data_IF_412048590027
#
_entry.id   IF_412048590027
#
_cell.length_a   1.000
_cell.length_b   1.000
_cell.length_c   1.000
_cell.angle_alpha   90.00
_cell.angle_beta   90.00
_cell.angle_gamma   90.00
#
_symmetry.space_group_name_H-M   'P 1'
#
loop_
_entity.id
_entity.type
_entity.pdbx_description
1 polymer ?
#
# COMPACT_ATOMS: atom_id res chain seq x y z
N UNK A 1 -22.19 28.87 68.11
CA UNK A 1 -21.04 28.52 67.92
C UNK A 1 -20.85 28.11 66.58
N UNK A 2 -20.31 29.12 65.76
CA UNK A 2 -19.91 28.88 64.51
C UNK A 2 -19.80 27.52 63.45
N UNK A 3 -20.10 26.94 62.95
CA UNK A 3 -19.97 25.85 62.07
C UNK A 3 -18.69 26.37 60.73
N UNK A 4 -18.15 26.29 60.92
CA UNK A 4 -16.53 26.92 59.53
C UNK A 4 -17.00 25.88 58.77
N UNK A 5 -17.00 26.36 57.37
CA UNK A 5 -17.71 25.23 56.27
C UNK A 5 -15.71 25.65 55.62
N UNK A 6 -15.01 24.33 55.49
CA UNK A 6 -13.63 24.56 54.49
C UNK A 6 -13.77 25.02 53.62
N UNK A 7 -12.99 25.82 52.91
CA UNK A 7 -12.79 26.39 51.56
C UNK A 7 -12.34 25.49 50.88
N UNK A 8 -12.58 24.35 50.01
CA UNK A 8 -12.04 23.83 48.95
C UNK A 8 -10.97 24.44 48.22
N UNK A 9 -9.78 24.51 48.89
CA UNK A 9 -8.34 25.25 48.05
C UNK A 9 -9.32 24.60 46.52
N UNK A 10 -8.93 25.20 45.54
CA UNK A 10 -9.27 25.02 43.84
C UNK A 10 -7.54 24.43 43.60
N UNK A 11 -7.96 23.20 43.24
CA UNK A 11 -6.61 23.15 42.85
C UNK A 11 -5.84 23.55 41.86
N UNK A 12 -4.82 24.42 41.88
CA UNK A 12 -4.20 24.63 40.69
C UNK A 12 -4.30 24.39 39.32
N UNK A 13 -5.11 24.40 38.04
CA UNK A 13 -4.93 23.73 36.85
C UNK A 13 -3.64 24.10 36.32
N UNK A 14 -3.27 22.68 36.58
CA UNK A 14 -1.73 22.93 35.83
C UNK A 14 -2.00 22.83 34.04
N UNK A 15 -1.51 24.07 33.80
CA UNK A 15 -1.60 24.51 32.41
C UNK A 15 -0.32 24.57 32.38
N UNK A 16 0.41 23.08 32.32
CA UNK A 16 2.06 22.87 31.71
C UNK A 16 1.31 23.38 30.14
N UNK A 17 1.75 24.15 29.43
CA UNK A 17 2.09 24.18 28.17
C UNK A 17 3.56 24.17 28.35
N UNK A 18 3.80 22.90 27.62
CA UNK A 18 5.83 22.25 27.43
C UNK A 18 6.30 23.62 27.25
N UNK A 19 7.40 24.33 27.88
CA UNK A 19 8.05 25.03 27.61
C UNK A 19 8.83 25.03 26.33
N UNK A 20 9.15 23.92 26.14
CA UNK A 20 10.09 23.94 24.74
C UNK A 20 8.82 23.97 23.97
N UNK A 21 7.62 23.04 23.65
CA UNK A 21 6.93 24.24 22.49
C UNK A 21 6.58 24.95 22.51
N UNK A 22 6.54 26.15 23.88
CA UNK A 22 6.11 27.44 23.46
C UNK A 22 7.51 27.90 22.82
N UNK A 23 8.18 28.15 23.24
CA UNK A 23 9.81 28.53 22.60
C UNK A 23 9.96 28.43 20.80
N UNK A 24 9.64 27.23 21.00
CA UNK A 24 9.87 26.36 19.16
C UNK A 24 8.53 26.78 18.27
N UNK A 25 7.11 27.39 19.27
CA UNK A 25 6.20 27.91 18.45
C UNK A 25 6.52 29.45 18.05
N UNK A 26 6.77 29.96 18.99
CA UNK A 26 7.25 31.25 19.32
C UNK A 26 8.00 31.69 18.10
N UNK A 27 9.20 31.06 18.01
CA UNK A 27 10.85 30.78 16.92
C UNK A 27 9.96 30.82 15.77
N UNK A 28 8.94 29.73 15.36
CA UNK A 28 7.94 29.14 13.66
C UNK A 28 7.77 30.12 13.48
N UNK A 29 6.35 31.03 14.48
CA UNK A 29 5.87 32.31 14.45
C UNK A 29 6.80 33.67 13.45
N UNK A 30 8.13 33.56 14.42
CA UNK A 30 8.83 35.08 13.84
C UNK A 30 9.89 34.37 12.44
N UNK A 31 10.05 33.05 12.42
CA UNK A 31 11.00 32.81 11.31
C UNK A 31 10.08 32.80 10.28
N UNK A 32 8.80 32.28 9.96
CA UNK A 32 7.51 31.78 9.28
C UNK A 32 7.09 33.84 8.85
N UNK A 33 6.92 34.78 9.73
CA UNK A 33 6.40 35.98 9.11
C UNK A 33 8.12 36.14 8.39
N UNK A 34 8.96 36.33 8.99
CA UNK A 34 10.14 37.16 8.14
C UNK A 34 10.02 36.23 6.65
N UNK A 35 10.15 35.14 6.64
CA UNK A 35 9.84 34.08 5.19
C UNK A 35 8.78 35.02 4.32
N UNK A 36 7.78 35.10 4.84
CA UNK A 36 6.83 35.49 4.30
C UNK A 36 7.10 37.34 3.63
N UNK A 37 7.70 38.27 4.55
CA UNK A 37 8.26 39.44 4.13
C UNK A 37 9.22 39.47 3.12
N UNK A 38 10.47 38.44 3.13
CA UNK A 38 11.22 38.28 2.21
C UNK A 38 10.27 38.01 0.97
N UNK A 39 9.61 37.16 0.82
CA UNK A 39 8.54 37.14 -0.55
C UNK A 39 7.45 38.10 -1.03
N UNK A 40 6.94 38.85 0.10
CA UNK A 40 6.60 40.39 -0.58
C UNK A 40 7.66 41.09 -1.00
N UNK A 41 8.63 41.54 -0.61
CA UNK A 41 10.39 41.80 -1.12
C UNK A 41 9.95 41.97 -2.37
N UNK A 42 10.23 40.38 -2.81
CA UNK A 42 10.87 39.89 -4.26
C UNK A 42 9.73 40.44 -5.13
N UNK A 43 8.23 39.89 -4.59
CA UNK A 43 7.19 40.74 -5.34
C UNK A 43 7.49 41.87 -6.01
N UNK A 44 7.32 43.08 -4.76
CA UNK A 44 7.36 44.14 -4.82
C UNK A 44 8.43 44.95 -6.02
N UNK A 45 9.75 44.26 -6.02
CA UNK A 45 10.64 44.22 -6.55
C UNK A 45 10.66 44.26 -8.09
N UNK A 46 10.09 42.80 -8.04
CA UNK A 46 9.33 42.44 -9.40
C UNK A 46 8.30 43.49 -10.37
N UNK A 47 7.47 44.25 -9.32
CA UNK A 47 6.20 45.02 -9.86
C UNK A 47 6.88 46.60 -10.10
N UNK A 48 8.30 46.99 -9.28
CA UNK A 48 8.76 48.52 -9.06
C UNK A 48 8.70 49.30 -10.57
N UNK A 49 8.60 48.84 -11.54
CA UNK A 49 8.78 49.51 -12.75
C UNK A 49 7.47 50.03 -13.01
N UNK A 50 6.33 49.40 -12.25
CA UNK A 50 5.17 49.81 -12.52
C UNK A 50 4.42 50.93 -11.75
N UNK A 51 4.61 52.25 -12.28
CA UNK A 51 4.12 53.57 -11.91
C UNK A 51 2.58 53.53 -12.60
N UNK A 52 2.26 54.56 -11.88
CA UNK A 52 0.91 55.25 -12.47
C UNK A 52 1.32 56.92 -12.73
N UNK A 53 0.83 57.21 -13.60
CA UNK A 53 0.43 58.82 -14.69
C UNK A 53 1.70 59.70 -13.48
N UNK A 54 1.17 59.73 -12.54
CA UNK A 54 1.88 60.69 -11.48
C UNK A 54 3.45 60.24 -11.02
N UNK A 55 3.57 59.13 -10.92
CA UNK A 55 5.19 58.60 -11.25
C UNK A 55 5.22 57.99 -9.52
N UNK A 56 3.96 57.92 -8.93
CA UNK A 56 3.81 56.82 -7.89
C UNK A 56 3.89 55.56 -7.78
N UNK A 57 4.10 54.69 -6.78
CA UNK A 57 4.27 52.77 -7.02
C UNK A 57 3.03 52.68 -7.50
N UNK A 58 2.76 51.95 -8.04
CA UNK A 58 1.12 51.10 -8.59
C UNK A 58 0.77 50.24 -7.37
N UNK A 59 1.79 49.78 -7.34
CA UNK A 59 1.20 48.57 -5.98
C UNK A 59 2.32 48.82 -4.70
N UNK A 60 1.36 48.84 -3.59
CA UNK A 60 2.04 49.35 -2.76
C UNK A 60 2.05 48.58 -1.32
N UNK A 61 2.14 47.76 -0.63
CA UNK A 61 1.68 47.81 1.12
C UNK A 61 0.61 47.95 1.47
N UNK A 62 0.02 47.44 1.82
CA UNK A 62 -0.96 47.69 2.61
C UNK A 62 -1.31 47.32 3.80
N UNK A 63 -0.74 46.69 4.63
CA UNK A 63 -0.76 46.26 5.93
C UNK A 63 -0.79 44.74 5.79
N UNK A 64 -1.72 44.05 6.49
CA UNK A 64 -1.72 42.51 6.66
C UNK A 64 -3.13 42.09 6.21
N UNK A 65 -3.58 40.93 6.18
CA UNK A 65 -4.95 40.01 6.19
C UNK A 65 -5.07 39.46 7.57
N UNK A 66 -6.12 39.39 7.54
CA UNK A 66 -6.66 38.77 9.27
C UNK A 66 -5.33 38.03 9.72
N UNK A 67 -5.31 37.94 11.02
CA UNK A 67 -4.68 36.83 11.94
C UNK A 67 -5.29 35.77 11.37
N UNK A 68 -4.59 34.43 11.42
CA UNK A 68 -5.23 32.96 11.21
C UNK A 68 -4.07 32.16 12.18
N UNK A 69 -4.70 30.87 11.92
CA UNK A 69 -3.65 29.46 12.79
C UNK A 69 -3.45 28.41 11.88
N UNK A 70 -2.34 28.09 11.67
CA UNK A 70 -2.12 26.89 10.81
C UNK A 70 -1.99 26.20 11.89
N UNK A 71 -2.33 24.81 11.55
CA UNK A 71 -1.61 24.12 12.62
C UNK A 71 -0.63 22.98 11.91
N UNK A 72 0.53 23.11 12.96
CA UNK A 72 1.82 22.29 12.68
C UNK A 72 2.05 21.65 13.42
N UNK A 73 3.53 20.69 13.16
CA UNK A 73 3.92 19.65 14.04
C UNK A 73 4.12 19.68 15.58
N UNK A 74 4.47 21.22 15.57
CA UNK A 74 4.66 21.96 17.00
C UNK A 74 3.35 22.43 17.66
N UNK A 75 2.37 22.15 17.31
CA UNK A 75 1.08 22.88 17.49
C UNK A 75 0.31 23.74 16.56
N UNK A 76 -0.31 24.88 17.30
CA UNK A 76 -0.58 26.19 16.60
C UNK A 76 -0.10 26.85 16.02
N UNK A 77 0.16 27.42 15.45
CA UNK A 77 1.02 29.03 15.13
C UNK A 77 0.16 29.82 14.44
N UNK A 78 0.08 31.18 14.70
CA UNK A 78 -0.53 31.91 14.42
C UNK A 78 0.17 33.02 12.99
N UNK A 79 -0.24 33.14 12.03
CA UNK A 79 0.68 33.78 11.08
C UNK A 79 -0.48 35.38 10.68
N UNK A 80 0.63 35.69 10.20
CA UNK A 80 -0.44 36.79 9.43
C UNK A 80 0.95 37.13 8.31
N UNK A 81 -0.05 36.93 6.88
CA UNK A 81 0.41 37.64 5.57
C UNK A 81 0.23 38.52 5.38
N UNK A 82 0.94 39.90 4.88
CA UNK A 82 1.38 40.82 4.34
C UNK A 82 0.21 40.89 3.03
N UNK A 83 -0.28 42.14 3.01
CA UNK A 83 -1.24 42.51 1.75
C UNK A 83 -0.61 43.68 0.80
N UNK A 84 -0.75 43.44 -0.26
CA UNK A 84 -0.64 44.55 -1.47
C UNK A 84 -2.18 45.27 -1.52
N UNK A 85 -1.48 46.40 -2.08
CA UNK A 85 -3.00 47.41 -2.89
C UNK A 85 -2.32 47.51 -4.11
N UNK A 86 -2.82 46.79 -5.18
CA UNK A 86 -3.07 47.92 -6.81
C UNK A 86 -3.99 49.17 -6.81
N UNK A 87 -3.31 49.64 -6.83
CA UNK A 87 -3.72 51.32 -7.59
C UNK A 87 -4.06 51.09 -8.54
N UNK A 88 -3.46 50.43 -9.77
CA UNK A 88 -3.27 50.49 -11.01
C UNK A 88 -4.85 50.23 -11.80
N UNK A 89 -5.32 49.28 -11.14
CA UNK A 89 -6.51 48.36 -11.77
C UNK A 89 -5.84 47.27 -12.23
N UNK A 90 -4.53 47.27 -12.90
CA UNK A 90 -4.69 46.05 -13.63
C UNK A 90 -4.96 44.40 -12.98
N UNK A 91 -4.98 44.34 -11.26
CA UNK A 91 -5.23 43.43 -10.64
C UNK A 91 -4.13 43.06 -9.99
N UNK A 92 -2.86 43.41 -9.59
CA UNK A 92 -1.77 42.71 -9.27
C UNK A 92 -2.33 41.70 -7.89
N UNK A 93 -2.04 41.09 -7.27
CA UNK A 93 -2.27 40.26 -6.08
C UNK A 93 -0.89 40.00 -5.82
N UNK A 94 -0.40 39.70 -4.55
CA UNK A 94 0.49 39.12 -3.74
C UNK A 94 -0.20 38.03 -3.27
N UNK A 95 0.69 36.60 -3.70
CA UNK A 95 -0.17 35.17 -3.04
C UNK A 95 1.53 34.68 -2.44
N UNK A 96 1.37 34.61 -1.13
CA UNK A 96 2.84 33.92 -0.45
C UNK A 96 2.73 32.38 -1.13
N UNK A 97 3.97 31.61 -1.59
CA UNK A 97 4.16 30.36 -1.81
C UNK A 97 4.33 29.43 -0.59
N UNK A 98 4.88 30.43 0.48
CA UNK A 98 4.92 29.46 2.40
C UNK A 98 3.54 29.09 2.57
N UNK A 99 2.41 30.51 2.63
CA UNK A 99 1.43 30.94 2.92
C UNK A 99 0.16 30.79 2.42
N UNK A 100 0.00 29.57 0.99
CA UNK A 100 -1.53 29.89 0.64
C UNK A 100 -2.65 30.58 0.97
N UNK A 101 -3.46 31.58 0.23
CA UNK A 101 -5.00 31.17 0.94
C UNK A 101 -5.08 29.91 1.51
N UNK A 102 -5.73 30.35 2.12
CA UNK A 102 -6.97 29.02 3.22
C UNK A 102 -6.14 27.98 3.51
N UNK A 103 -4.67 27.99 3.74
CA UNK A 103 -4.03 26.87 4.26
C UNK A 103 -4.29 26.81 5.96
N UNK A 104 -4.50 25.94 6.15
CA UNK A 104 -5.09 25.31 7.62
C UNK A 104 -4.38 24.47 8.17
N UNK A 105 -3.48 23.70 8.23
CA UNK A 105 -2.55 22.78 8.28
C UNK A 105 -1.35 22.39 7.77
N UNK A 106 -0.08 22.33 7.89
CA UNK A 106 0.71 21.61 7.85
C UNK A 106 0.96 20.37 7.01
N UNK A 107 1.56 20.32 5.53
CA UNK A 107 1.37 19.11 5.27
C UNK A 107 1.95 17.72 5.86
N UNK A 108 2.68 17.93 6.55
CA UNK A 108 2.93 17.03 7.58
C UNK A 108 1.83 16.33 8.45
N UNK A 109 0.97 16.95 8.81
CA UNK A 109 -0.06 16.90 9.64
C UNK A 109 -1.35 15.97 9.00
N UNK A 110 -1.21 17.36 7.82
CA UNK A 110 -2.37 16.72 6.85
C UNK A 110 -1.79 15.29 6.23
N UNK A 111 -0.50 14.81 6.31
CA UNK A 111 -0.23 13.46 5.60
C UNK A 111 -0.20 12.44 7.25
N UNK A 112 -0.12 12.70 8.22
CA UNK A 112 -0.31 11.91 9.31
C UNK A 112 -1.80 11.68 9.81
N UNK A 113 -2.58 12.18 9.31
CA UNK A 113 -4.13 12.04 8.96
C UNK A 113 -4.54 10.34 8.48
N UNK A 114 -4.10 10.51 7.53
CA UNK A 114 -4.37 9.38 6.35
C UNK A 114 -3.41 8.06 7.42
N UNK A 115 -2.71 8.48 7.79
CA UNK A 115 -1.51 7.22 8.64
C UNK A 115 -2.27 6.81 9.97
N UNK A 116 -3.04 7.26 10.63
CA UNK A 116 -3.57 7.11 11.72
C UNK A 116 -4.69 6.44 11.21
N UNK A 117 -5.98 6.99 10.04
CA UNK A 117 -6.42 5.90 9.41
C UNK A 117 -6.21 4.49 9.18
N UNK A 118 -5.24 4.42 8.33
CA UNK A 118 -4.50 3.59 7.98
C UNK A 118 -3.98 2.49 8.97
N UNK A 119 -3.38 3.31 10.37
CA UNK A 119 -3.18 2.52 11.27
C UNK A 119 -4.32 1.57 11.81
N UNK A 120 -5.47 2.04 11.73
CA UNK A 120 -7.11 1.84 12.45
C UNK A 120 -7.18 1.92 13.76
N UNK A 121 -6.69 3.25 13.62
CA UNK A 121 -6.97 3.88 14.80
C UNK A 121 -8.56 4.96 14.43
N UNK A 122 -9.17 4.68 15.44
CA UNK A 122 -11.08 4.63 15.16
C UNK A 122 -10.75 6.12 14.81
N UNK A 123 -11.66 6.32 14.45
CA UNK A 123 -12.46 8.36 13.88
C UNK A 123 -12.86 8.79 15.24
N UNK A 124 -13.16 7.92 15.94
CA UNK A 124 -13.72 8.84 17.68
C UNK A 124 -12.36 8.79 18.16
N UNK A 125 -11.22 8.26 18.03
CA UNK A 125 -9.75 8.43 19.36
C UNK A 125 -9.21 9.47 18.35
N UNK A 126 -8.98 10.14 16.98
CA UNK A 126 -8.48 10.86 16.53
C UNK A 126 -7.70 11.85 17.19
N UNK A 127 -9.01 12.33 17.90
CA UNK A 127 -8.78 13.86 18.73
C UNK A 127 -7.94 13.23 19.68
N UNK A 128 -8.12 12.08 20.37
CA UNK A 128 -6.72 11.22 21.55
C UNK A 128 -5.32 11.80 20.93
N UNK A 129 -5.38 10.94 19.84
CA UNK A 129 -4.10 10.88 19.58
C UNK A 129 -3.38 11.98 18.38
N UNK A 130 -4.56 12.71 18.23
CA UNK A 130 -3.90 13.82 17.51
C UNK A 130 -3.88 15.11 18.84
N UNK A 131 -3.93 15.00 20.07
CA UNK A 131 -3.90 15.84 21.04
C UNK A 131 -2.91 15.38 21.97
N UNK A 132 -2.24 14.05 21.93
CA UNK A 132 -1.29 13.35 22.52
C UNK A 132 0.22 14.05 21.68
N UNK A 133 -0.02 14.23 20.73
CA UNK A 133 1.15 14.26 19.52
C UNK A 133 1.14 15.93 19.62
N UNK A 134 0.50 17.03 19.45
CA UNK A 134 0.41 18.41 19.03
C UNK A 134 -0.52 19.03 20.00
N UNK A 135 -0.54 18.74 21.36
CA UNK A 135 -1.41 18.84 22.67
C UNK A 135 -2.51 19.53 22.34
N UNK A 136 -3.41 19.23 23.64
CA UNK A 136 -4.59 19.73 23.69
C UNK A 136 -5.56 20.55 22.61
N UNK A 137 -5.04 21.85 22.17
CA UNK A 137 -5.31 22.94 20.91
C UNK A 137 -6.07 22.11 19.92
N UNK A 138 -5.14 20.89 20.00
CA UNK A 138 -5.45 20.39 18.33
C UNK A 138 -6.67 19.91 18.48
N UNK A 139 -7.45 20.55 17.55
CA UNK A 139 -8.64 20.15 17.34
C UNK A 139 -8.68 18.84 16.26
N UNK A 140 -9.17 18.11 16.81
CA UNK A 140 -9.93 16.63 15.94
C UNK A 140 -10.51 17.04 14.60
N UNK A 141 -10.47 15.21 13.84
CA UNK A 141 -10.83 15.56 12.65
C UNK A 141 -12.14 15.68 12.34
N UNK A 142 -12.75 16.89 11.92
CA UNK A 142 -14.57 16.97 11.37
C UNK A 142 -14.07 15.31 10.60
N UNK A 143 -15.82 15.09 10.43
CA UNK A 143 -16.24 14.40 9.75
C UNK A 143 -16.26 14.91 8.38
N UNK A 144 -16.16 16.14 7.81
CA UNK A 144 -15.82 16.74 6.64
C UNK A 144 -14.33 16.80 6.27
N UNK A 145 -13.49 16.80 7.13
CA UNK A 145 -12.29 16.34 6.47
C UNK A 145 -11.75 14.96 6.49
N UNK A 146 -12.49 14.08 6.75
CA UNK A 146 -12.81 12.56 6.73
C UNK A 146 -13.25 12.19 5.66
N UNK A 147 -14.39 12.53 5.26
CA UNK A 147 -14.83 12.22 4.06
C UNK A 147 -13.86 12.63 2.90
N UNK A 148 -13.62 14.20 2.71
CA UNK A 148 -12.45 14.31 2.03
C UNK A 148 -11.56 14.04 1.06
N UNK A 149 -11.07 13.59 2.39
CA UNK A 149 -9.66 12.27 2.18
C UNK A 149 -10.19 10.73 2.02
N UNK A 150 -10.91 10.69 2.15
CA UNK A 150 -11.53 9.17 1.82
C UNK A 150 -11.86 9.65 -0.33
N UNK A 151 -12.42 10.82 -0.54
CA UNK A 151 -12.46 11.04 -1.72
C UNK A 151 -11.44 11.03 -2.64
N UNK A 152 -10.16 11.72 -2.15
CA UNK A 152 -9.02 11.94 -2.35
C UNK A 152 -8.13 10.09 -2.61
N UNK A 153 -8.31 9.35 -1.64
CA UNK A 153 -7.65 8.30 -2.06
C UNK A 153 -8.65 7.56 -2.94
N UNK A 154 -9.75 7.57 -3.54
CA UNK A 154 -10.95 7.18 -4.61
C UNK A 154 -10.04 7.54 -5.67
N UNK A 155 -9.99 9.06 -5.73
CA UNK A 155 -9.34 9.64 -7.18
C UNK A 155 -7.94 9.46 -7.26
N UNK A 156 -7.33 8.94 -6.20
CA UNK A 156 -5.83 8.52 -6.40
C UNK A 156 -5.94 7.08 -6.46
N UNK A 157 -6.59 5.85 -6.56
CA UNK A 157 -6.76 4.58 -6.36
C UNK A 157 -7.42 4.63 -8.39
N UNK A 158 -8.29 5.42 -8.77
CA UNK A 158 -8.78 5.67 -10.39
C UNK A 158 -7.99 6.30 -10.63
N UNK A 159 -6.58 6.91 -10.46
CA UNK A 159 -5.77 7.44 -11.38
C UNK A 159 -4.72 6.79 -11.58
N UNK A 160 -4.34 5.69 -10.30
CA UNK A 160 -3.56 4.39 -10.21
C UNK A 160 -3.78 3.49 -11.15
N UNK A 161 -5.02 3.08 -10.99
CA UNK A 161 -5.90 1.87 -11.72
C UNK A 161 -5.52 2.49 -13.18
N UNK A 162 -5.78 2.78 -13.39
CA UNK A 162 -5.75 3.49 -15.13
C UNK A 162 -3.66 3.86 -15.68
N UNK A 163 -3.20 3.72 -14.65
CA UNK A 163 -1.64 4.41 -15.50
C UNK A 163 -1.13 3.03 -16.21
N UNK A 164 -0.27 4.19 -17.25
CA UNK A 164 0.29 3.20 -17.83
C UNK A 164 1.40 2.34 -17.63
N UNK A 165 1.13 0.77 -18.30
CA UNK A 165 2.12 -0.41 -17.98
C UNK A 165 3.18 -0.37 -19.03
N UNK A 166 3.04 0.20 -19.96
CA UNK A 166 4.56 -0.18 -21.10
C UNK A 166 5.86 -0.73 -20.97
N UNK A 167 5.90 0.65 -20.43
CA UNK A 167 7.68 -0.25 -19.76
C UNK A 167 7.70 -1.35 -18.50
N UNK A 168 6.71 -1.46 -18.18
CA UNK A 168 6.51 -2.42 -16.76
C UNK A 168 6.91 -3.90 -17.28
N UNK A 169 8.04 -4.63 -16.87
CA UNK A 169 8.27 -6.09 -17.07
C UNK A 169 7.86 -6.90 -15.87
N UNK A 170 7.26 -7.76 -15.67
CA UNK A 170 7.04 -8.14 -14.19
C UNK A 170 7.68 -9.66 -14.38
N UNK A 171 8.95 -10.70 -13.70
CA UNK A 171 9.28 -11.93 -13.87
C UNK A 171 8.41 -12.91 -12.95
N UNK A 172 7.68 -12.39 -11.48
CA UNK A 172 6.59 -13.47 -11.23
C UNK A 172 5.52 -12.66 -10.44
N UNK A 173 4.17 -13.02 -10.19
CA UNK A 173 3.40 -12.53 -10.21
C UNK A 173 2.90 -13.70 -8.63
N UNK A 174 2.08 -12.77 -7.60
CA UNK A 174 1.03 -13.52 -6.54
C UNK A 174 -0.18 -12.89 -6.72
N UNK A 175 -0.95 -13.56 -6.72
CA UNK A 175 -2.41 -13.32 -6.94
C UNK A 175 -3.09 -13.72 -6.40
N UNK A 176 -4.36 -13.50 -5.02
CA UNK A 176 -5.23 -13.49 -4.04
C UNK A 176 -6.37 -13.14 -4.50
N UNK A 177 -7.29 -13.56 -3.71
CA UNK A 177 -8.66 -13.39 -3.65
C UNK A 177 -8.94 -12.79 -2.12
N UNK A 178 -9.54 -11.44 -2.12
CA UNK A 178 -9.68 -11.50 -0.63
C UNK A 178 -10.63 -11.02 0.27
N UNK A 179 -11.66 -11.72 0.78
CA UNK A 179 -12.87 -11.25 1.32
C UNK A 179 -12.78 -10.42 2.55
N UNK A 180 -13.32 -9.07 2.52
CA UNK A 180 -13.47 -8.26 3.20
C UNK A 180 -15.07 -8.00 4.43
N UNK A 181 -15.34 -8.01 5.09
CA UNK A 181 -16.28 -7.41 5.79
C UNK A 181 -17.08 -5.72 4.89
N UNK A 182 -17.96 -5.81 4.76
CA UNK A 182 -18.24 -3.91 4.52
C UNK A 182 -19.90 -3.96 5.17
N UNK A 183 -19.95 -3.03 5.36
CA UNK A 183 -21.44 -3.02 6.16
C UNK A 183 -22.53 -2.78 5.14
N UNK A 184 -22.32 -2.15 4.41
CA UNK A 184 -23.83 -1.30 3.38
C UNK A 184 -24.15 -2.65 2.14
N UNK A 185 -23.26 -3.78 2.29
CA UNK A 185 -22.95 -4.43 0.87
C UNK A 185 -22.88 -5.85 1.38
N UNK A 186 -22.84 -6.67 -0.07
CA UNK A 186 -22.54 -8.35 -0.05
C UNK A 186 -20.67 -8.35 0.01
N UNK A 187 -20.52 -9.27 1.08
CA UNK A 187 -18.61 -9.65 1.87
C UNK A 187 -18.10 -8.90 0.30
N UNK A 188 -17.23 -7.66 0.37
CA UNK A 188 -16.88 -7.09 -0.55
C UNK A 188 -15.31 -8.35 -1.01
N UNK A 189 -14.91 -8.85 -2.25
CA UNK A 189 -14.03 -9.67 -2.50
C UNK A 189 -13.16 -9.20 -3.58
N UNK A 190 -11.91 -8.25 -2.64
CA UNK A 190 -10.53 -7.56 -3.50
C UNK A 190 -9.49 -8.83 -4.37
N UNK A 191 -9.20 -8.44 -5.79
CA UNK A 191 -8.79 -9.15 -7.00
C UNK A 191 -7.38 -8.54 -6.19
N UNK A 192 -6.41 -9.15 -5.73
CA UNK A 192 -5.47 -8.34 -5.89
C UNK A 192 -3.72 -9.26 -6.67
N UNK A 193 -3.13 -8.74 -7.45
CA UNK A 193 -1.68 -9.09 -8.00
C UNK A 193 -0.98 -8.13 -7.21
N UNK A 194 0.66 -8.96 -7.02
CA UNK A 194 1.69 -8.09 -6.09
C UNK A 194 2.78 -9.17 -6.93
N UNK A 195 3.78 -8.02 -8.21
CA UNK A 195 4.53 -8.37 -9.32
C UNK A 195 5.82 -8.29 -8.06
N UNK A 196 6.80 -9.23 -9.31
CA UNK A 196 8.29 -8.83 -9.05
C UNK A 196 8.70 -8.23 -10.49
N UNK A 197 9.29 -7.00 -10.63
CA UNK A 197 10.18 -6.64 -11.39
C UNK A 197 11.26 -7.42 -11.78
N UNK A 198 11.66 -6.81 -13.34
CA UNK A 198 13.47 -7.52 -13.44
C UNK A 198 14.27 -7.47 -12.65
N UNK A 199 14.40 -6.40 -11.95
CA UNK A 199 15.43 -5.67 -11.25
C UNK A 199 15.13 -6.20 -9.41
N UNK A 200 13.75 -7.38 -9.31
CA UNK A 200 13.52 -7.94 -8.68
C UNK A 200 12.54 -7.29 -7.06
N UNK A 201 12.54 -5.86 -7.67
CA UNK A 201 11.54 -4.90 -6.82
C UNK A 201 10.55 -5.36 -6.94
N UNK A 202 9.64 -5.89 -5.34
CA UNK A 202 8.03 -6.20 -5.19
C UNK A 202 7.52 -4.43 -5.48
N UNK A 203 6.01 -4.38 -6.46
CA UNK A 203 5.72 -3.86 -6.51
C UNK A 203 3.83 -4.12 -6.52
N UNK A 204 2.67 -3.90 -6.03
CA UNK A 204 1.20 -3.54 -6.32
C UNK A 204 1.04 -3.61 -7.66
N UNK A 205 0.30 -4.45 -8.43
CA UNK A 205 0.20 -4.28 -9.47
C UNK A 205 -1.31 -3.91 -10.00
N UNK A 206 -2.27 -4.70 -9.27
CA UNK A 206 -3.91 -4.40 -9.33
C UNK A 206 -4.17 -4.50 -7.65
N UNK A 207 -5.23 -3.75 -7.38
CA UNK A 207 -6.10 -3.87 -6.41
C UNK A 207 -7.83 -3.55 -7.00
N UNK A 208 -8.61 -4.41 -7.19
CA UNK A 208 -9.90 -3.98 -8.20
C UNK A 208 -11.14 -5.13 -7.00
N UNK A 209 -12.27 -4.29 -7.30
CA UNK A 209 -13.32 -4.95 -6.47
C UNK A 209 -13.67 -6.03 -7.68
N UNK A 210 -13.74 -7.21 -7.20
CA UNK A 210 -14.33 -8.16 -8.14
C UNK A 210 -16.08 -8.38 -7.28
N UNK A 211 -16.94 -8.76 -7.84
CA UNK A 211 -18.31 -9.48 -7.54
C UNK A 211 -17.79 -10.40 -7.02
N UNK A 212 -16.75 -11.50 -7.16
CA UNK A 212 -16.35 -12.57 -6.79
C UNK A 212 -14.69 -13.37 -7.27
N UNK A 213 -14.45 -14.35 -6.98
CA UNK A 213 -13.51 -14.98 -7.34
C UNK A 213 -13.56 -15.84 -9.12
N UNK A 214 -14.45 -14.83 -9.93
CA UNK A 214 -14.85 -16.05 -10.74
C UNK A 214 -14.04 -15.20 -12.01
N UNK A 215 -14.07 -16.54 -12.98
CA UNK A 215 -13.40 -16.36 -14.37
C UNK A 215 -13.35 -14.46 -14.64
N UNK A 216 -15.15 -14.34 -14.71
CA UNK A 216 -15.07 -12.73 -15.33
C UNK A 216 -14.15 -11.81 -15.02
N UNK A 217 -14.21 -11.68 -13.84
CA UNK A 217 -13.68 -10.52 -12.63
C UNK A 217 -12.15 -10.94 -12.80
N UNK A 218 -11.55 -11.97 -12.62
CA UNK A 218 -10.26 -12.01 -13.01
C UNK A 218 -9.81 -11.58 -14.27
N UNK A 219 -10.64 -12.00 -15.99
CA UNK A 219 -10.59 -11.32 -17.01
C UNK A 219 -10.41 -10.09 -17.25
N UNK A 220 -11.19 -9.62 -16.78
CA UNK A 220 -11.68 -7.83 -16.70
C UNK A 220 -10.59 -7.11 -16.04
N UNK A 221 -10.14 -7.47 -14.92
CA UNK A 221 -8.73 -7.18 -14.07
C UNK A 221 -7.89 -7.60 -15.05
N UNK A 222 -7.09 -8.78 -15.67
CA UNK A 222 -6.01 -8.84 -16.33
C UNK A 222 -6.30 -8.36 -18.15
N UNK A 223 -7.50 -8.37 -18.53
CA UNK A 223 -7.50 -7.96 -19.82
C UNK A 223 -7.39 -6.01 -19.60
N UNK A 224 -7.25 -5.52 -18.78
CA UNK A 224 -7.19 -4.37 -18.18
C UNK A 224 -5.85 -3.71 -17.63
N UNK A 225 -5.25 -4.90 -17.40
CA UNK A 225 -3.55 -4.50 -17.39
C UNK A 225 -3.08 -4.53 -18.77
N UNK A 226 -3.92 -5.71 -19.72
CA UNK A 226 -2.68 -5.67 -21.00
C UNK A 226 -3.10 -3.98 -21.56
N UNK A 227 -4.66 -4.02 -21.69
CA UNK A 227 -4.88 -2.51 -22.09
C UNK A 227 -4.20 -1.54 -22.12
N UNK A 228 -3.85 -1.47 -20.51
CA UNK A 228 -2.59 -0.21 -20.12
C UNK A 228 -1.21 -0.73 -20.57
N UNK A 229 -1.05 -1.35 -21.36
CA UNK A 229 0.18 -1.34 -21.96
C UNK A 229 1.16 -2.62 -21.67
N UNK A 230 0.79 -3.18 -20.54
CA UNK A 230 1.53 -4.29 -20.36
C UNK A 230 1.70 -5.82 -21.42
N UNK A 231 2.25 -5.28 -22.23
CA UNK A 231 2.89 -6.47 -23.55
C UNK A 231 3.06 -7.80 -22.85
N UNK A 232 3.59 -8.41 -22.04
CA UNK A 232 3.84 -9.32 -21.46
C UNK A 232 3.74 -9.98 -20.30
N UNK A 233 2.86 -11.16 -20.04
CA UNK A 233 2.62 -11.75 -18.49
C UNK A 233 3.81 -12.21 -18.03
N UNK A 234 3.98 -12.59 -16.95
CA UNK A 234 5.38 -13.01 -15.44
C UNK A 234 5.40 -13.95 -15.92
N UNK A 235 6.93 -14.65 -16.25
CA UNK A 235 7.51 -15.79 -16.46
C UNK A 235 6.57 -17.27 -15.33
N UNK A 236 6.34 -16.85 -14.20
CA UNK A 236 5.33 -17.49 -13.00
C UNK A 236 4.59 -16.28 -12.61
N UNK A 237 3.48 -17.07 -12.40
CA UNK A 237 2.18 -16.94 -11.42
C UNK A 237 1.75 -17.93 -10.41
N UNK A 238 1.78 -17.38 -8.73
CA UNK A 238 1.61 -17.64 -7.87
C UNK A 238 0.60 -17.71 -7.29
N UNK A 239 -0.34 -18.80 -7.09
CA UNK A 239 -1.16 -18.56 -6.40
C UNK A 239 -2.74 -19.85 -6.06
N UNK A 240 -3.32 -19.30 -5.11
CA UNK A 240 -4.32 -20.68 -4.61
C UNK A 240 -4.77 -21.35 -5.39
N UNK A 241 -6.14 -22.00 -5.50
CA UNK A 241 -6.44 -22.75 -6.57
C UNK A 241 -8.00 -22.38 -6.96
N UNK A 242 -8.02 -20.98 -7.09
CA UNK A 242 -8.67 -19.92 -7.83
C UNK A 242 -8.65 -20.37 -9.32
N UNK A 243 -9.80 -20.87 -9.73
CA UNK A 243 -9.17 -21.65 -10.74
C UNK A 243 -10.41 -20.76 -11.59
N UNK A 244 -11.06 -19.62 -11.32
CA UNK A 244 -10.97 -18.47 -12.13
C UNK A 244 -10.00 -17.71 -12.59
N UNK A 245 -9.13 -17.24 -11.56
CA UNK A 245 -7.86 -16.85 -12.31
C UNK A 245 -7.24 -17.36 -12.87
N UNK A 246 -6.68 -18.98 -13.05
CA UNK A 246 -5.93 -19.90 -13.71
C UNK A 246 -7.02 -19.63 -14.95
N UNK A 247 -8.07 -19.61 -15.28
CA UNK A 247 -8.99 -19.80 -16.81
C UNK A 247 -8.39 -18.15 -17.47
N UNK A 248 -8.51 -17.25 -16.43
CA UNK A 248 -8.42 -16.13 -17.25
C UNK A 248 -6.71 -15.46 -17.71
N UNK A 249 -6.22 -16.27 -16.69
CA UNK A 249 -4.45 -16.32 -17.13
C UNK A 249 -4.51 -16.63 -18.49
N UNK A 250 -4.43 -18.05 -18.23
CA UNK A 250 -4.59 -18.97 -20.17
C UNK A 250 -4.94 -18.23 -21.05
N UNK A 251 -5.94 -17.18 -20.78
CA UNK A 251 -6.98 -16.29 -22.19
C UNK A 251 -5.86 -15.06 -22.42
N UNK A 252 -5.72 -14.43 -21.46
CA UNK A 252 -4.83 -13.15 -21.60
C UNK A 252 -3.33 -13.18 -21.78
N UNK A 253 -2.45 -13.75 -21.00
CA UNK A 253 -1.19 -14.49 -20.72
C UNK A 253 -0.91 -16.03 -21.00
N UNK A 254 -1.21 -16.17 -22.08
CA UNK A 254 -1.12 -17.69 -22.56
C UNK A 254 0.30 -18.54 -21.73
N UNK A 255 0.99 -17.83 -22.13
CA UNK A 255 2.78 -18.12 -21.79
C UNK A 255 3.05 -18.29 -20.50
N UNK A 256 2.20 -17.71 -19.14
CA UNK A 256 2.35 -17.75 -17.96
C UNK A 256 2.43 -18.72 -17.41
N UNK A 257 3.67 -19.58 -16.75
CA UNK A 257 3.71 -20.84 -15.98
C UNK A 257 2.72 -20.47 -14.81
N UNK A 258 1.85 -21.85 -14.46
CA UNK A 258 1.35 -21.49 -12.99
C UNK A 258 1.89 -22.39 -11.83
N UNK A 259 2.08 -21.84 -10.77
CA UNK A 259 2.43 -22.11 -9.50
C UNK A 259 1.54 -22.66 -8.48
N UNK A 260 0.77 -23.55 -7.88
CA UNK A 260 0.10 -23.44 -6.77
C UNK A 260 0.86 -23.17 -5.53
N UNK A 261 0.13 -22.95 -4.69
CA UNK A 261 0.80 -22.45 -3.27
C UNK A 261 1.05 -24.20 -2.48
N UNK A 262 1.90 -24.07 -1.70
CA UNK A 262 2.00 -25.18 -0.84
C UNK A 262 1.90 -24.99 0.18
N UNK A 263 1.31 -23.73 0.67
CA UNK A 263 1.00 -23.50 2.28
C UNK A 263 -0.79 -24.12 2.17
N UNK A 264 -1.25 -23.05 1.27
CA UNK A 264 -2.68 -23.72 1.11
C UNK A 264 -2.93 -24.85 0.41
N UNK A 265 -2.11 -25.89 -0.63
CA UNK A 265 -2.08 -26.76 -0.67
C UNK A 265 -2.20 -27.93 0.58
N UNK A 266 -1.30 -27.60 1.40
CA UNK A 266 -1.26 -28.49 2.36
C UNK A 266 -2.38 -28.16 3.41
N UNK A 267 -2.71 -27.29 3.52
CA UNK A 267 -4.16 -26.58 4.08
C UNK A 267 -5.26 -27.54 3.93
N UNK A 268 -5.44 -27.76 2.22
CA UNK A 268 -6.66 -27.67 1.62
C UNK A 268 -6.69 -29.72 1.66
N UNK A 269 -5.39 -30.48 1.60
CA UNK A 269 -4.99 -31.52 1.96
C UNK A 269 -5.24 -32.00 3.89
N UNK A 270 -4.82 -31.16 4.68
CA UNK A 270 -5.38 -31.66 5.65
C UNK A 270 -6.88 -31.52 6.23
N UNK A 271 -7.29 -30.62 5.66
CA UNK A 271 -8.88 -30.34 5.83
C UNK A 271 -9.61 -31.53 5.42
N UNK A 272 -9.34 -32.68 4.57
CA UNK A 272 -9.67 -33.61 3.90
C UNK A 272 -9.16 -34.76 5.20
N UNK A 273 -8.70 -34.53 5.91
CA UNK A 273 -7.73 -36.09 7.11
C UNK A 273 -8.85 -35.69 8.76
N UNK A 274 -8.71 -36.71 9.15
CA UNK A 274 -8.98 -36.60 10.56
C UNK A 274 -7.62 -36.25 11.75
N UNK A 275 -7.98 -34.85 12.82
CA UNK A 275 -7.28 -34.64 13.13
C UNK A 275 -5.63 -34.97 14.02
N UNK A 276 -5.78 -36.57 14.30
CA UNK A 276 -4.77 -37.20 14.50
C UNK A 276 -3.79 -37.65 13.35
N UNK A 277 -4.06 -37.73 12.40
CA UNK A 277 -3.38 -37.86 11.21
C UNK A 277 -2.60 -36.58 10.10
N UNK A 278 -3.47 -35.38 10.71
CA UNK A 278 -2.80 -34.25 10.06
C UNK A 278 -1.36 -34.12 10.26
N UNK A 279 -0.81 -34.33 11.31
CA UNK A 279 0.89 -34.42 11.62
C UNK A 279 1.34 -35.09 10.72
N UNK A 280 1.20 -36.51 10.83
CA UNK A 280 2.06 -37.34 10.05
C UNK A 280 1.69 -36.52 8.36
N UNK A 281 0.81 -36.63 7.50
CA UNK A 281 0.64 -36.48 6.35
C UNK A 281 1.09 -35.14 6.02
N UNK A 282 1.44 -33.80 6.96
CA UNK A 282 1.46 -32.86 6.89
C UNK A 282 3.71 -32.84 7.02
N UNK A 283 3.83 -33.36 7.47
CA UNK A 283 5.55 -34.02 7.38
C UNK A 283 5.65 -34.92 6.26
N UNK A 284 4.81 -35.57 5.62
CA UNK A 284 5.34 -36.43 4.17
C UNK A 284 5.18 -35.41 2.76
N UNK A 285 3.89 -34.81 3.41
CA UNK A 285 3.89 -33.87 2.03
C UNK A 285 5.27 -32.19 2.24
N UNK A 286 5.21 -31.93 3.34
CA UNK A 286 6.52 -31.18 3.32
C UNK A 286 8.09 -31.77 2.71
N UNK A 287 7.87 -33.16 2.61
CA UNK A 287 9.39 -33.96 2.53
C UNK A 287 9.35 -33.57 0.67
N UNK A 288 7.94 -33.79 -0.12
CA UNK A 288 7.98 -33.17 -1.11
C UNK A 288 8.34 -31.96 -1.72
N UNK A 289 7.65 -30.81 -1.02
CA UNK A 289 8.42 -29.20 -1.75
C UNK A 289 9.76 -29.12 -1.04
N UNK A 290 10.53 -29.54 -0.12
CA UNK A 290 11.67 -29.77 0.37
C UNK A 290 12.80 -30.57 0.00
N UNK A 291 12.22 -31.18 -0.87
CA UNK A 291 13.13 -32.39 -2.07
C UNK A 291 14.13 -31.35 -2.76
N UNK A 292 15.41 -31.50 -2.73
CA UNK A 292 16.02 -31.16 -3.40
C UNK A 292 16.10 -31.12 -5.25
N UNK A 293 15.52 -31.97 -6.08
CA UNK A 293 15.25 -32.09 -7.02
C UNK A 293 13.91 -32.39 -7.53
N UNK A 294 13.71 -31.63 -8.49
CA UNK A 294 11.96 -32.64 -9.05
C UNK A 294 11.97 -33.91 -8.99
N UNK A 295 13.01 -34.92 -9.29
CA UNK A 295 13.33 -36.46 -9.58
C UNK A 295 13.02 -36.59 -8.02
N UNK A 296 13.51 -36.47 -7.20
CA UNK A 296 13.30 -36.87 -5.27
C UNK A 296 11.93 -36.15 -5.22
N UNK A 297 11.56 -34.91 -5.58
CA UNK A 297 9.94 -34.43 -5.53
C UNK A 297 9.13 -35.75 -6.02
N UNK A 298 8.91 -35.97 -7.55
CA UNK A 298 8.01 -36.85 -7.39
C UNK A 298 8.01 -37.75 -6.99
N UNK A 299 8.94 -38.67 -7.07
CA UNK A 299 9.51 -39.88 -5.91
C UNK A 299 8.70 -39.38 -4.30
N UNK A 300 8.51 -38.71 -3.86
CA UNK A 300 8.27 -38.16 -2.54
C UNK A 300 6.94 -38.24 -2.53
N UNK A 301 6.33 -37.65 -3.79
CA UNK A 301 4.75 -37.72 -4.04
C UNK A 301 4.58 -39.29 -4.01
N UNK A 302 4.33 -39.74 -4.86
CA UNK A 302 4.64 -41.38 -4.94
C UNK A 302 4.12 -41.80 -4.03
N UNK A 303 5.22 -42.08 -3.48
CA UNK A 303 5.39 -42.83 -1.89
C UNK A 303 4.38 -41.88 -1.07
N UNK A 304 3.91 -40.57 -0.76
CA UNK A 304 2.76 -39.96 -0.11
C UNK A 304 1.74 -40.57 -0.19
N UNK A 305 1.51 -41.02 -1.94
CA UNK A 305 0.04 -40.81 -2.37
C UNK A 305 -0.17 -42.89 -2.43
N UNK A 306 0.98 -43.72 -2.19
CA UNK A 306 0.69 -45.33 -2.13
C UNK A 306 0.81 -45.62 -0.67
N UNK A 307 1.32 -44.51 0.28
CA UNK A 307 1.45 -44.75 1.92
C UNK A 307 -0.22 -44.27 2.13
N UNK A 308 -1.10 -43.13 1.43
CA UNK A 308 -2.05 -42.66 1.84
C UNK A 308 -3.41 -43.29 1.58
N UNK A 309 -3.63 -42.96 0.22
CA UNK A 309 -4.66 -43.21 -0.47
C UNK A 309 -5.54 -44.22 -0.90
N UNK A 310 -5.26 -45.47 0.05
CA UNK A 310 -6.21 -46.34 0.74
C UNK A 310 -6.91 -46.07 1.85
N UNK A 311 -6.83 -45.28 3.14
CA UNK A 311 -7.36 -45.25 3.73
C UNK A 311 -8.20 -43.60 3.27
N UNK A 312 -7.29 -42.29 2.82
CA UNK A 312 -7.43 -41.03 2.48
C UNK A 312 -7.38 -41.14 1.47
N UNK A 313 -8.13 -41.72 0.25
CA UNK A 313 -8.28 -41.33 -1.37
C UNK A 313 -8.51 -39.63 -1.51
N UNK A 314 -10.33 -39.33 -0.96
CA UNK A 314 -9.96 -37.63 -1.04
C UNK A 314 -9.06 -36.73 -1.06
N UNK A 315 -7.88 -37.02 -0.10
CA UNK A 315 -6.84 -36.15 0.55
C UNK A 315 -6.31 -36.53 -0.42
N UNK A 316 -5.57 -37.51 -0.60
CA UNK A 316 -4.44 -37.80 -2.06
C UNK A 316 -5.19 -37.41 -3.34
N UNK A 317 -5.98 -37.58 -3.68
CA UNK A 317 -6.56 -37.02 -5.12
C UNK A 317 -6.43 -35.12 -4.75
N UNK A 318 -6.27 -34.97 -3.98
CA UNK A 318 -6.81 -33.38 -3.58
C UNK A 318 -5.57 -33.24 -4.09
N UNK A 319 -4.27 -33.79 -3.04
CA UNK A 319 -2.73 -33.39 -3.59
C UNK A 319 -2.57 -33.76 -5.31
N UNK A 320 -2.65 -34.78 -5.86
CA UNK A 320 -2.23 -35.70 -6.76
C UNK A 320 -2.79 -33.81 -8.45
N UNK A 321 -4.02 -33.48 -8.30
CA UNK A 321 -4.48 -32.98 -9.63
C UNK A 321 -3.85 -32.13 -9.62
N UNK A 322 -2.69 -31.28 -8.52
CA UNK A 322 -1.83 -29.74 -9.13
C UNK A 322 -0.64 -30.50 -8.82
N UNK A 323 -0.17 -31.82 -9.26
CA UNK A 323 1.24 -32.07 -9.02
C UNK A 323 2.16 -31.17 -9.86
N UNK A 324 1.83 -30.97 -10.91
CA UNK A 324 2.40 -30.34 -12.06
C UNK A 324 2.84 -28.99 -11.34
N UNK A 325 1.77 -28.63 -10.83
CA UNK A 325 1.59 -27.05 -10.73
C UNK A 325 1.83 -26.74 -9.43
N UNK A 326 2.24 -27.88 -9.05
CA UNK A 326 2.87 -27.25 -7.43
C UNK A 326 4.42 -27.60 -7.43
N UNK A 327 5.03 -28.27 -8.80
CA UNK A 327 6.43 -28.44 -8.97
C UNK A 327 7.01 -27.46 -9.84
N UNK A 328 6.14 -26.23 -10.94
CA UNK A 328 6.64 -25.25 -11.61
C UNK A 328 8.06 -24.66 -11.06
N UNK A 329 7.91 -24.82 -10.01
CA UNK A 329 9.15 -23.65 -9.31
C UNK A 329 10.67 -24.02 -9.52
N UNK A 330 10.89 -25.66 -9.52
CA UNK A 330 12.12 -26.19 -10.27
C UNK A 330 12.39 -25.95 -11.20
N UNK A 331 11.40 -25.08 -12.05
CA UNK A 331 12.43 -24.35 -13.87
C UNK A 331 12.74 -22.57 -13.30
N UNK A 332 12.78 -23.11 -12.54
CA UNK A 332 13.41 -21.02 -11.92
C UNK A 332 14.78 -21.06 -10.92
N UNK A 333 15.28 -20.48 -10.65
CA UNK A 333 16.76 -20.39 -9.78
C UNK A 333 16.16 -20.89 -8.58
N UNK A 334 17.11 -21.63 -8.08
CA UNK A 334 16.96 -22.19 -6.87
C UNK A 334 16.76 -20.84 -5.37
N UNK A 335 17.35 -19.89 -5.41
CA UNK A 335 17.45 -19.15 -4.42
C UNK A 335 16.29 -18.27 -4.55
N UNK A 336 15.21 -18.54 -5.60
CA UNK A 336 13.80 -17.91 -5.59
C UNK A 336 12.77 -19.20 -4.97
N UNK A 337 13.02 -19.91 -5.12
CA UNK A 337 12.01 -21.47 -4.57
C UNK A 337 11.09 -20.73 -3.14
N UNK A 338 11.96 -20.45 -2.17
CA UNK A 338 11.70 -19.97 -0.65
C UNK A 338 10.14 -19.14 -0.96
N UNK A 339 10.26 -18.39 -2.09
CA UNK A 339 9.55 -16.88 -2.00
C UNK A 339 8.65 -17.53 -3.35
N UNK A 340 8.74 -18.36 -4.06
CA UNK A 340 7.71 -18.74 -5.47
C UNK A 340 6.93 -19.55 -5.28
N UNK A 341 7.55 -20.86 -4.10
CA UNK A 341 6.84 -22.01 -3.58
C UNK A 341 5.47 -21.77 -2.71
N UNK A 342 4.86 -20.22 -2.60
CA UNK A 342 4.15 -19.79 -1.38
C UNK A 342 3.42 -18.61 -1.99
N UNK A 343 2.36 -18.03 -1.31
CA UNK A 343 1.70 -16.75 -1.04
C UNK A 343 1.66 -15.93 -0.40
N UNK A 344 2.93 -16.44 0.90
CA UNK A 344 3.32 -15.78 1.51
C UNK A 344 3.68 -14.12 1.36
N UNK A 345 3.99 -13.72 0.57
CA UNK A 345 4.13 -12.33 -0.04
C UNK A 345 2.78 -11.19 -0.17
N UNK A 346 1.94 -12.31 -0.79
CA UNK A 346 0.62 -11.57 -0.40
C UNK A 346 -0.21 -11.89 0.28
N UNK A 347 -0.06 -12.70 1.53
CA UNK A 347 -0.75 -13.00 2.87
C UNK A 347 -0.45 -12.19 3.76
N UNK A 348 1.13 -12.46 3.98
CA UNK A 348 1.81 -11.21 4.81
C UNK A 348 1.70 -10.18 5.28
N UNK A 349 0.78 -8.89 3.44
CA UNK A 349 0.59 -7.98 3.37
C UNK A 349 -0.38 -7.77 3.89
N UNK A 350 -1.51 -8.87 3.20
CA UNK A 350 -2.68 -8.61 3.38
C UNK A 350 -3.29 -8.67 5.58
N UNK A 351 -2.50 -9.66 6.21
CA UNK A 351 -2.13 -10.18 7.41
C UNK A 351 -2.58 -8.83 8.06
N UNK A 352 -1.83 -7.78 7.75
CA UNK A 352 -1.61 -6.15 8.19
C UNK A 352 -2.85 -5.65 7.82
N UNK A 353 -3.15 -5.97 6.81
CA UNK A 353 -4.66 -5.20 6.54
C UNK A 353 -5.65 -5.27 6.95
N UNK A 354 -5.91 -6.77 6.81
CA UNK A 354 -6.99 -7.13 8.47
C UNK A 354 -7.43 -6.77 9.54
N UNK A 355 -5.55 -6.84 10.20
CA UNK A 355 -5.87 -6.16 11.41
C UNK A 355 -6.41 -4.94 11.40
N UNK A 356 -5.89 -4.04 10.84
CA UNK A 356 -6.17 -2.49 10.61
C UNK A 356 -7.76 -2.23 10.11
N UNK A 357 -8.38 -3.13 9.15
CA UNK A 357 -10.00 -2.79 8.73
C UNK A 357 -10.61 -3.43 9.71
N UNK A 358 -10.22 -4.63 10.50
CA UNK A 358 -11.05 -5.17 11.75
C UNK A 358 -11.39 -4.01 12.32
N UNK A 359 -10.66 -3.16 13.39
CA UNK A 359 -10.64 -2.23 14.32
C UNK A 359 -10.87 -0.56 13.65
N UNK A 360 -11.10 -0.52 12.36
CA UNK A 360 -11.95 0.30 11.67
C UNK A 360 -13.82 -0.39 11.12
N UNK A 361 -13.89 -0.46 11.63
CA UNK A 361 -15.44 -1.11 11.97
C UNK A 361 -16.55 -0.32 11.21
N UNK A 362 -16.12 1.02 10.84
CA UNK A 362 -16.72 2.00 9.99
C UNK A 362 -16.68 2.44 8.78
N UNK A 363 -16.24 1.19 7.90
CA UNK A 363 -15.45 1.28 6.61
C UNK A 363 -16.58 1.74 5.33
N UNK A 364 -16.92 2.30 4.91
CA UNK A 364 -18.22 3.05 4.13
C UNK A 364 -18.64 1.98 2.94
N UNK A 365 -18.76 2.63 2.05
CA UNK A 365 -19.27 2.26 0.61
C UNK A 365 -17.84 1.08 0.56
N UNK A 366 -18.00 0.26 -0.52
CA UNK A 366 -17.35 -0.26 -1.39
C UNK A 366 -16.09 0.21 -2.20
N UNK A 367 -15.99 1.69 -2.60
CA UNK A 367 -15.21 2.02 -3.00
C UNK A 367 -14.40 2.62 -2.01
N UNK A 368 -14.99 3.11 -1.07
CA UNK A 368 -14.19 3.60 0.17
C UNK A 368 -13.05 2.44 0.88
N UNK A 369 -13.92 1.68 0.68
CA UNK A 369 -13.19 0.16 1.63
C UNK A 369 -11.89 -0.25 0.37
N UNK A 370 -11.95 -0.44 -0.96
CA UNK A 370 -11.11 -0.43 -1.97
C UNK A 370 -10.06 0.93 -1.97
N UNK A 371 -10.38 1.90 -1.73
CA UNK A 371 -9.25 2.85 -2.12
C UNK A 371 -8.51 2.90 0.01
N UNK A 372 -8.70 2.70 0.48
CA UNK A 372 -8.22 2.41 1.93
C UNK A 372 -7.43 0.99 1.70
N UNK A 373 -8.43 0.32 1.54
CA UNK A 373 -6.98 -1.06 1.26
C UNK A 373 -6.27 -0.87 -0.02
N UNK A 374 -6.19 -0.09 -1.18
CA UNK A 374 -5.29 0.56 -1.67
C UNK A 374 -3.94 1.75 -0.98
N UNK A 375 -4.20 2.30 -0.13
CA UNK A 375 -3.68 2.88 0.43
C UNK A 375 -2.77 1.79 1.63
N UNK A 376 -3.31 1.04 1.98
CA UNK A 376 -2.44 0.25 3.09
C UNK A 376 -1.71 -0.62 2.25
N UNK A 377 -2.26 -1.33 0.70
CA UNK A 377 -1.16 -2.08 -0.08
C UNK A 377 0.20 -0.98 -0.45
N UNK A 378 0.14 0.39 -0.95
CA UNK A 378 0.80 1.61 -0.96
C UNK A 378 2.17 1.19 -0.17
N UNK A 379 1.03 1.82 1.36
CA UNK A 379 2.33 2.14 2.55
C UNK A 379 2.87 0.29 2.86
N UNK A 380 2.49 -0.59 2.96
CA UNK A 380 3.15 -2.09 2.74
C UNK A 380 4.41 -1.96 1.74
N UNK A 381 4.20 -1.65 0.54
CA UNK A 381 5.40 -1.90 -0.34
C UNK A 381 6.32 -1.02 0.14
N UNK A 382 6.16 -0.07 0.77
CA UNK A 382 7.74 1.00 1.03
C UNK A 382 8.54 0.00 1.90
N UNK A 383 7.78 -1.10 2.49
CA UNK A 383 8.81 -2.16 3.32
C UNK A 383 9.13 -3.28 2.87
N UNK A 384 8.79 -3.51 1.16
CA UNK A 384 9.33 -4.83 1.18
C UNK A 384 10.83 -4.74 0.58
N UNK A 385 11.10 -5.82 0.90
CA UNK A 385 12.65 -6.38 0.51
C UNK A 385 12.56 -6.73 -0.92
N UNK A 386 13.81 -6.72 -1.64
CA UNK A 386 13.57 -6.91 -3.35
C UNK A 386 13.63 -8.63 -2.92
N UNK A 387 13.37 -9.93 -3.87
CA UNK A 387 13.59 -10.90 -3.91
C UNK A 387 14.81 -11.42 -3.61
N UNK A 388 15.45 -12.58 -3.26
CA UNK A 388 16.36 -13.33 -2.47
C UNK A 388 16.88 -13.63 -3.96
N UNK A 389 18.25 -13.49 -4.43
CA UNK A 389 18.94 -14.02 -5.87
C UNK A 389 18.29 -13.11 -6.72
N UNK A 390 17.92 -12.14 -6.85
CA UNK A 390 17.32 -10.82 -7.88
C UNK A 390 18.31 -10.79 -8.65
N UNK A 391 19.55 -11.33 -8.80
CA UNK A 391 20.38 -11.16 -9.66
C UNK A 391 20.43 -12.21 -10.91
N UNK A 392 19.98 -13.56 -10.27
CA UNK A 392 19.14 -14.39 -11.54
C UNK A 392 18.29 -13.86 -12.48
N UNK A 393 17.06 -12.74 -11.72
CA UNK A 393 15.67 -12.54 -12.56
C UNK A 393 16.28 -12.09 -13.93
N UNK A 394 17.50 -11.76 -14.37
CA UNK A 394 17.81 -11.32 -16.00
C UNK A 394 17.49 -12.71 -16.28
N UNK A 395 18.27 -13.47 -16.34
CA UNK A 395 18.18 -14.84 -16.92
C UNK A 395 16.65 -15.59 -17.12
N UNK A 396 15.96 -15.01 -15.95
CA UNK A 396 14.78 -15.46 -16.22
C UNK A 396 14.07 -14.92 -17.21
N UNK A 397 13.95 -13.57 -17.32
CA UNK A 397 13.44 -12.90 -18.39
C UNK A 397 13.91 -12.81 -19.96
N UNK A 398 15.55 -12.83 -20.14
CA UNK A 398 15.62 -13.90 -21.23
C UNK A 398 15.19 -15.29 -21.22
N UNK A 399 14.85 -15.64 -20.61
CA UNK A 399 14.04 -17.14 -20.94
C UNK A 399 15.43 -18.30 -20.66
N UNK A 400 16.46 -17.78 -19.99
CA UNK A 400 17.57 -18.76 -19.93
C UNK A 400 16.63 -20.10 -19.00
N UNK A 401 16.82 -21.35 -19.40
CA UNK A 401 16.50 -22.61 -19.03
C UNK A 401 17.11 -22.51 -17.42
N UNK A 402 16.14 -23.36 -16.47
CA UNK A 402 17.04 -24.01 -15.54
C UNK A 402 16.03 -25.36 -15.15
N UNK A 403 17.63 -26.27 -14.75
CA UNK A 403 16.43 -27.47 -14.59
C UNK A 403 17.06 -27.80 -13.00
N UNK A 404 16.61 -27.58 -11.93
CA UNK A 404 16.36 -28.22 -10.38
C UNK A 404 17.09 -26.86 -9.88
N UNK A 405 16.63 -25.55 -10.51
CA UNK A 405 17.01 -24.23 -10.26
C UNK A 405 18.51 -24.30 -10.12
N UNK A 406 19.45 -24.93 -11.10
CA UNK A 406 20.66 -24.43 -11.50
C UNK A 406 20.38 -24.07 -12.90
N UNK A 407 21.15 -23.02 -13.29
CA UNK A 407 20.67 -23.11 -15.43
C UNK A 407 21.41 -23.88 -15.95
N UNK A 408 20.38 -24.38 -17.16
CA UNK A 408 21.38 -25.44 -18.39
C UNK A 408 22.41 -24.55 -18.94
N UNK A 409 23.77 -25.02 -19.39
CA UNK A 409 24.41 -24.21 -19.55
C UNK A 409 24.48 -25.05 -20.72
N UNK A 410 23.99 -25.05 -22.12
CA UNK A 410 23.94 -25.80 -23.54
C UNK A 410 25.70 -25.52 -23.95
N UNK A 411 26.66 -26.41 -23.76
CA UNK A 411 27.74 -26.88 -24.45
C UNK A 411 28.08 -26.63 -25.70
N UNK A 412 27.42 -25.55 -26.25
CA UNK A 412 27.21 -25.51 -27.89
C UNK A 412 28.41 -25.05 -28.49
N UNK A 413 29.79 -24.50 -27.76
CA UNK A 413 30.82 -23.65 -28.26
C UNK A 413 32.25 -24.10 -27.80
N UNK A 414 32.06 -25.70 -27.62
CA UNK A 414 33.20 -26.11 -27.24
C UNK A 414 34.12 -27.15 -28.21
N UNK A 415 33.53 -27.33 -29.66
CA UNK A 415 33.75 -27.45 -30.66
C UNK A 415 34.12 -26.95 -31.88
N UNK A 416 34.98 -25.56 -31.74
CA UNK A 416 35.67 -24.91 -32.71
C UNK A 416 36.44 -24.35 -32.07
N UNK A 417 37.86 -25.40 -32.19
CA UNK A 417 39.16 -24.31 -31.95
C UNK A 417 39.80 -25.67 -33.12
#
# INVERSE_FOLDING_TARGET
MSKFKPKVLSQPEIEETDPLHALLRAGARDLIAKAVEMELESFLDGVAQRRLDDGRQAVVRNGYLPERTVQTGIGDVTVRVPKVRDRSGEGARFHSALLPPYLKRARSVEELIPWLYLKGVSTGDYQEALSALLGDAAKGLSANTVSRLKQQWSDEHRAWSSRDLSERRYVYWWADGVYSNVRMDDRLCLLVIIGVTEHGHKELIAVEDGVRESEASWRELLTGLAERGLAQGPKLAIGDGALGFWKALNKVFADTRHQRCWVHKTANVLNKLPKPMQPKVKAAVQEIWMAETREQAHAAFDRTLKRFSAKYPKAMECLHKDREALLAFYDFPAEHWVRIRTTNPIESTFATVRLRTKRSRNCGSRDTTLAMVFKLLQSAQKRWKRIKGFNKLELVVNNVEFRNGEQVINQSNRNAA
#
